data_IF_248979664772
#
_entry.id   IF_248979664772
#
_cell.length_a   1.000
_cell.length_b   1.000
_cell.length_c   1.000
_cell.angle_alpha   90.00
_cell.angle_beta   90.00
_cell.angle_gamma   90.00
#
_symmetry.space_group_name_H-M   'P 1'
#
loop_
_entity.id
_entity.type
_entity.pdbx_description
1 polymer ?
#
# COMPACT_ATOMS: atom_id res chain seq x y z
N UNK A 1 -11.77 35.96 4.90
CA UNK A 1 -11.12 35.23 3.27
C UNK A 1 -9.74 35.92 3.28
N UNK A 2 -9.38 37.48 3.69
CA UNK A 2 -8.12 37.85 3.52
C UNK A 2 -7.46 37.69 4.71
N UNK A 3 -7.26 36.97 4.78
CA UNK A 3 -6.58 36.19 6.29
C UNK A 3 -5.97 34.99 5.88
N UNK A 4 -7.01 34.19 5.34
CA UNK A 4 -6.51 33.03 4.48
C UNK A 4 -5.54 33.43 3.19
N UNK A 5 -6.03 34.34 2.30
CA UNK A 5 -4.84 34.62 1.54
C UNK A 5 -3.06 34.95 1.54
N UNK A 6 -3.63 35.73 2.93
CA UNK A 6 -2.18 36.05 3.72
C UNK A 6 -1.58 34.62 4.30
N UNK A 7 -2.06 33.87 4.57
CA UNK A 7 -1.68 32.42 5.05
C UNK A 7 -1.16 32.05 4.10
N UNK A 8 -1.89 31.71 2.76
CA UNK A 8 -0.97 30.84 1.68
C UNK A 8 -0.05 31.24 1.00
N UNK A 9 -0.07 33.11 1.20
CA UNK A 9 1.33 33.98 0.77
C UNK A 9 2.29 33.55 1.31
N UNK A 10 1.67 33.61 3.06
CA UNK A 10 3.24 33.29 3.49
C UNK A 10 3.78 32.06 3.57
N UNK A 11 2.89 31.06 3.38
CA UNK A 11 3.35 29.33 3.32
C UNK A 11 3.83 29.57 2.02
N UNK A 12 3.52 29.51 1.02
CA UNK A 12 4.59 30.00 -0.35
C UNK A 12 5.57 30.50 -0.50
N UNK A 13 5.64 31.67 0.25
CA UNK A 13 6.81 32.60 0.37
C UNK A 13 7.81 31.35 1.36
N UNK A 14 7.48 31.19 2.59
CA UNK A 14 8.04 30.05 3.28
C UNK A 14 8.77 28.79 2.01
N UNK A 15 7.86 28.18 1.12
CA UNK A 15 8.17 26.77 0.82
C UNK A 15 9.35 27.44 -0.87
N UNK A 16 9.42 28.66 -1.25
CA UNK A 16 10.18 29.12 -1.67
C UNK A 16 11.47 28.54 -1.66
N UNK A 17 11.84 29.17 -0.36
CA UNK A 17 13.17 29.28 0.54
C UNK A 17 13.38 27.45 0.72
N UNK A 18 12.39 26.61 0.85
CA UNK A 18 12.66 25.28 0.74
C UNK A 18 12.76 23.91 -0.23
N UNK A 19 12.95 24.72 -1.50
CA UNK A 19 12.65 24.03 -2.47
C UNK A 19 11.97 22.72 -3.11
N UNK A 20 10.55 23.05 -2.12
CA UNK A 20 9.35 22.28 -2.60
C UNK A 20 8.64 22.67 -3.54
N UNK A 21 8.13 22.52 -4.81
CA UNK A 21 7.47 22.69 -5.85
C UNK A 21 5.88 23.05 -5.66
N UNK A 22 4.95 21.90 -4.58
CA UNK A 22 3.68 22.32 -4.51
C UNK A 22 3.37 21.93 -3.34
N UNK A 23 2.33 22.38 -2.52
CA UNK A 23 1.66 21.84 -1.15
C UNK A 23 0.29 21.06 -1.62
N UNK A 24 0.43 20.06 -0.93
CA UNK A 24 -0.90 19.30 -0.74
C UNK A 24 -1.99 19.93 0.12
N UNK A 25 -1.45 20.48 1.07
CA UNK A 25 -2.73 21.25 1.67
C UNK A 25 -2.84 22.41 1.26
N UNK A 26 -2.14 23.15 0.86
CA UNK A 26 -2.76 24.19 -0.54
C UNK A 26 -3.54 24.01 -1.55
N UNK A 27 -2.99 22.63 -2.04
CA UNK A 27 -3.90 22.06 -3.56
C UNK A 27 -5.18 22.01 -2.45
N UNK A 28 -5.53 21.22 -1.80
CA UNK A 28 -6.86 20.49 -1.17
C UNK A 28 -7.45 21.93 -0.46
N UNK A 29 -6.84 22.95 -0.32
CA UNK A 29 -7.67 24.08 0.59
C UNK A 29 -8.13 25.17 -0.69
N UNK A 30 -7.25 24.94 -2.04
CA UNK A 30 -7.70 25.43 -2.60
C UNK A 30 -9.26 24.84 -4.14
N UNK A 31 -9.02 23.55 -3.77
CA UNK A 31 -10.10 22.40 -4.52
C UNK A 31 -11.41 22.78 -3.46
N UNK A 32 -11.61 22.78 -1.88
CA UNK A 32 -12.11 23.59 -1.30
C UNK A 32 -12.42 24.47 -1.31
N UNK A 33 -12.12 25.55 -1.44
CA UNK A 33 -12.65 27.26 -1.95
C UNK A 33 -13.37 26.84 -2.69
N UNK A 34 -12.93 26.58 -4.18
CA UNK A 34 -13.10 26.15 -5.47
C UNK A 34 -15.21 25.37 -5.45
N UNK A 35 -14.94 24.60 -4.76
CA UNK A 35 -16.36 23.59 -4.39
C UNK A 35 -17.38 24.55 -3.38
N UNK A 36 -16.94 24.64 -2.30
CA UNK A 36 -17.46 25.46 -1.54
C UNK A 36 -18.25 27.04 -2.52
N UNK A 37 -17.49 27.56 -3.21
CA UNK A 37 -17.92 28.79 -3.94
C UNK A 37 -18.60 28.42 -4.81
N UNK A 38 -19.22 26.54 -5.04
CA UNK A 38 -20.51 26.50 -5.73
C UNK A 38 -22.06 27.36 -5.70
N UNK A 39 -22.31 26.77 -4.41
CA UNK A 39 -23.70 27.06 -3.65
C UNK A 39 -23.61 28.34 -3.73
N UNK A 40 -22.95 29.02 -3.53
CA UNK A 40 -22.72 30.73 -3.12
C UNK A 40 -22.84 31.48 -4.07
N UNK A 41 -22.44 30.93 -5.55
CA UNK A 41 -22.89 31.00 -6.74
C UNK A 41 -24.27 30.85 -6.62
N UNK A 42 -24.93 29.99 -6.51
CA UNK A 42 -26.08 29.37 -6.76
C UNK A 42 -27.03 30.97 -5.97
N UNK A 43 -26.67 30.83 -5.09
CA UNK A 43 -27.64 31.61 -4.11
C UNK A 43 -27.37 33.47 -4.77
N UNK A 44 -25.95 34.02 -4.69
CA UNK A 44 -26.17 34.77 -6.03
C UNK A 44 -27.01 35.10 -6.54
N UNK A 45 -27.03 33.91 -7.80
CA UNK A 45 -27.92 33.93 -8.69
C UNK A 45 -29.64 34.15 -8.40
N UNK A 46 -29.96 33.56 -7.72
CA UNK A 46 -31.50 32.81 -7.36
C UNK A 46 -31.93 34.24 -6.48
N UNK A 47 -30.93 35.11 -5.64
CA UNK A 47 -31.39 36.13 -5.10
C UNK A 47 -31.14 37.43 -5.86
N UNK A 48 -30.77 37.64 -6.99
CA UNK A 48 -30.57 38.56 -8.16
C UNK A 48 -29.50 39.65 -7.76
N UNK A 49 -28.98 39.08 -6.83
CA UNK A 49 -27.24 39.67 -5.98
C UNK A 49 -27.08 40.79 -7.25
N UNK A 50 -27.16 40.99 -8.15
CA UNK A 50 -26.60 42.01 -9.31
C UNK A 50 -27.50 42.71 -8.91
N UNK A 51 -29.20 43.27 -8.99
CA UNK A 51 -29.70 44.19 -8.73
C UNK A 51 -29.54 44.85 -7.72
N UNK A 52 -29.45 43.95 -6.52
CA UNK A 52 -29.53 44.95 -4.80
C UNK A 52 -28.12 45.24 -4.52
N UNK A 53 -26.69 44.22 -5.31
CA UNK A 53 -25.47 45.30 -4.62
C UNK A 53 -24.34 44.66 -6.02
N UNK A 54 -24.55 45.43 -6.89
CA UNK A 54 -23.48 44.68 -8.47
C UNK A 54 -22.13 45.07 -7.72
N UNK A 55 -21.65 45.77 -6.94
CA UNK A 55 -19.86 45.57 -6.60
C UNK A 55 -19.72 44.46 -5.85
N UNK A 56 -20.62 43.36 -5.13
CA UNK A 56 -20.45 42.37 -4.34
C UNK A 56 -20.43 41.20 -5.10
N UNK A 57 -21.48 41.44 -6.50
CA UNK A 57 -21.93 40.36 -7.18
C UNK A 57 -20.50 40.25 -8.13
N UNK A 58 -19.88 41.40 -8.66
CA UNK A 58 -18.75 41.21 -9.59
C UNK A 58 -17.77 41.22 -9.18
N UNK A 59 -17.42 41.42 -7.86
CA UNK A 59 -16.27 40.85 -6.85
C UNK A 59 -16.43 39.04 -7.35
N UNK A 60 -17.07 38.99 -6.39
CA UNK A 60 -17.54 37.51 -6.20
C UNK A 60 -17.27 36.43 -7.95
N UNK A 61 -17.60 36.98 -8.77
CA UNK A 61 -17.70 36.47 -10.26
C UNK A 61 -16.21 37.05 -10.54
N UNK A 62 -14.91 38.02 -10.24
CA UNK A 62 -13.80 38.03 -10.42
C UNK A 62 -13.22 37.00 -9.74
N UNK A 63 -13.53 36.83 -8.31
CA UNK A 63 -12.55 36.03 -7.40
C UNK A 63 -12.55 34.17 -7.60
N UNK A 64 -14.28 34.10 -7.56
CA UNK A 64 -14.02 32.70 -8.14
C UNK A 64 -13.48 31.57 -9.41
N UNK A 65 -13.33 32.53 -10.62
CA UNK A 65 -13.04 31.85 -11.34
C UNK A 65 -11.62 31.64 -11.18
N UNK A 66 -10.97 33.14 -10.61
CA UNK A 66 -9.71 32.68 -10.52
C UNK A 66 -8.83 31.79 -9.74
N UNK A 67 -10.17 31.38 -8.54
CA UNK A 67 -9.63 30.20 -7.65
C UNK A 67 -9.95 28.97 -8.31
N UNK A 68 -10.55 28.70 -9.00
CA UNK A 68 -10.67 27.41 -10.59
C UNK A 68 -9.59 27.18 -11.16
N UNK A 69 -8.81 28.77 -11.70
CA UNK A 69 -7.91 28.56 -12.86
C UNK A 69 -6.58 28.17 -11.78
N UNK A 70 -6.27 28.64 -10.79
CA UNK A 70 -5.08 28.60 -9.96
C UNK A 70 -5.26 27.45 -9.38
N UNK A 71 -6.15 26.68 -9.03
CA UNK A 71 -6.98 25.25 -8.90
C UNK A 71 -6.28 24.19 -9.86
N UNK A 72 -6.27 24.84 -11.48
CA UNK A 72 -6.01 23.39 -12.12
C UNK A 72 -4.47 24.40 -12.84
N UNK A 73 -3.91 25.22 -12.44
CA UNK A 73 -2.37 25.75 -12.94
C UNK A 73 -1.96 25.20 -11.94
N UNK A 74 -2.12 24.88 -10.32
CA UNK A 74 -1.53 23.84 -9.51
C UNK A 74 -1.47 22.32 -9.75
N UNK A 75 -2.31 22.12 -10.97
CA UNK A 75 -2.30 20.57 -11.24
C UNK A 75 -0.98 20.47 -12.17
N UNK A 76 -1.01 21.37 -13.08
CA UNK A 76 0.39 21.52 -14.39
C UNK A 76 2.13 22.07 -13.48
N UNK A 77 2.12 22.40 -12.25
CA UNK A 77 2.73 23.16 -11.82
C UNK A 77 4.26 21.57 -11.36
N UNK A 78 4.60 21.35 -12.61
CA UNK A 78 6.11 20.06 -12.29
C UNK A 78 6.87 21.26 -12.96
N UNK A 79 7.74 21.23 -12.13
CA UNK A 79 9.31 21.73 -12.25
C UNK A 79 10.34 20.39 -12.67
N UNK A 80 10.12 20.48 -13.94
CA UNK A 80 11.23 19.72 -14.66
C UNK A 80 13.03 20.36 -14.70
N UNK A 81 13.80 20.00 -13.57
CA UNK A 81 15.26 20.01 -13.10
C UNK A 81 16.16 19.50 -14.16
N UNK A 82 16.65 19.98 -15.42
CA UNK A 82 17.18 18.97 -16.19
C UNK A 82 18.50 18.37 -15.66
N UNK A 83 19.05 18.45 -14.87
CA UNK A 83 20.38 18.25 -14.42
C UNK A 83 20.01 17.54 -12.78
N UNK A 84 18.96 17.01 -12.59
CA UNK A 84 19.39 16.11 -11.01
C UNK A 84 19.39 14.94 -11.23
N UNK A 85 20.16 14.38 -10.18
CA UNK A 85 20.11 13.01 -10.36
C UNK A 85 19.26 12.09 -9.00
N UNK A 86 17.90 13.28 -9.33
CA UNK A 86 16.79 13.15 -8.30
C UNK A 86 15.68 12.14 -9.02
N UNK A 87 15.16 11.57 -8.15
CA UNK A 87 13.92 10.61 -9.19
C UNK A 87 12.86 11.49 -9.33
N UNK A 88 12.17 10.98 -10.35
CA UNK A 88 10.90 12.18 -10.96
C UNK A 88 9.69 12.20 -10.53
N UNK A 89 10.31 11.29 -9.14
CA UNK A 89 8.72 11.38 -8.07
C UNK A 89 9.02 12.96 -7.24
N UNK A 90 10.09 13.00 -6.78
CA UNK A 90 10.37 13.90 -6.01
C UNK A 90 10.27 15.60 -6.84
N UNK A 91 10.67 15.70 -7.95
CA UNK A 91 10.08 16.72 -9.06
C UNK A 91 9.12 17.17 -9.87
N UNK A 92 7.79 16.29 -8.77
CA UNK A 92 6.69 15.93 -9.38
C UNK A 92 5.62 16.87 -8.37
N UNK A 93 4.93 17.41 -9.20
CA UNK A 93 3.80 17.95 -8.12
C UNK A 93 3.09 17.06 -7.44
N UNK A 94 1.71 17.84 -6.30
CA UNK A 94 1.41 17.05 -5.64
C UNK A 94 0.60 15.64 -6.06
N UNK A 95 -0.33 16.69 -7.03
CA UNK A 95 -1.65 15.73 -7.10
C UNK A 95 -0.96 14.75 -8.74
N UNK A 96 0.43 14.72 -8.96
CA UNK A 96 0.76 14.15 -9.96
C UNK A 96 1.05 12.86 -9.28
N UNK A 97 2.07 12.99 -8.07
CA UNK A 97 2.49 12.54 -7.25
C UNK A 97 1.08 11.57 -6.22
N UNK A 98 0.19 12.30 -6.24
CA UNK A 98 -0.95 11.33 -5.51
C UNK A 98 -1.82 10.57 -6.80
N UNK A 99 -1.88 10.71 -7.71
CA UNK A 99 -2.13 10.08 -9.00
C UNK A 99 -1.01 8.66 -9.96
N UNK A 100 0.09 9.10 -9.09
CA UNK A 100 0.97 8.38 -9.74
C UNK A 100 1.41 8.43 -11.20
N UNK A 101 1.04 9.56 -11.88
CA UNK A 101 1.26 10.00 -13.18
C UNK A 101 2.21 10.05 -13.49
N UNK A 102 3.41 10.75 -12.65
CA UNK A 102 4.97 10.61 -12.96
C UNK A 102 5.25 9.39 -13.45
N UNK A 103 4.80 8.40 -13.60
CA UNK A 103 5.34 6.91 -14.10
C UNK A 103 4.94 6.69 -15.17
N UNK A 104 3.68 7.47 -15.62
CA UNK A 104 3.17 7.00 -17.01
C UNK A 104 3.97 6.91 -18.02
N UNK A 105 5.31 7.98 -18.07
CA UNK A 105 5.99 7.58 -19.47
C UNK A 105 7.07 6.55 -19.08
N UNK A 106 7.36 5.76 -18.19
CA UNK A 106 8.42 4.33 -18.16
C UNK A 106 7.07 3.41 -18.49
N UNK A 107 5.77 3.29 -17.90
CA UNK A 107 5.01 2.96 -18.72
C UNK A 107 4.61 2.58 -20.29
N UNK A 108 4.39 3.40 -20.81
CA UNK A 108 4.24 3.93 -22.15
C UNK A 108 6.00 3.64 -22.90
N UNK A 109 6.87 3.93 -22.62
CA UNK A 109 8.05 3.31 -23.24
C UNK A 109 8.48 1.63 -22.79
N UNK A 110 7.71 0.97 -21.76
CA UNK A 110 7.63 -0.08 -21.49
C UNK A 110 6.73 -1.03 -22.40
N UNK A 111 5.95 -0.48 -22.60
CA UNK A 111 4.42 -1.09 -24.04
C UNK A 111 5.09 -0.56 -25.00
N UNK A 112 6.47 -0.07 -25.32
CA UNK A 112 7.06 0.28 -27.00
C UNK A 112 8.05 -0.87 -26.86
N UNK A 113 9.12 -1.09 -25.87
CA UNK A 113 10.60 -1.68 -25.93
C UNK A 113 10.50 -2.62 -24.53
N UNK A 114 11.43 -3.43 -24.58
CA UNK A 114 12.20 -3.55 -23.26
C UNK A 114 12.65 -2.70 -22.73
N UNK A 115 12.26 -2.37 -21.54
CA UNK A 115 12.68 -1.64 -20.50
C UNK A 115 14.52 -2.29 -19.95
N UNK A 116 15.06 -1.20 -20.27
CA UNK A 116 16.69 -1.52 -19.70
C UNK A 116 17.07 -0.75 -18.55
N UNK A 117 18.13 -0.36 -18.22
CA UNK A 117 18.62 -0.19 -16.84
C UNK A 117 18.59 1.17 -16.76
N UNK A 118 18.61 1.77 -18.14
CA UNK A 118 18.65 3.20 -17.86
C UNK A 118 17.48 4.01 -18.34
N UNK A 119 16.86 3.46 -18.83
CA UNK A 119 14.88 3.81 -18.86
C UNK A 119 14.20 3.77 -17.59
N UNK A 120 14.94 3.40 -16.90
CA UNK A 120 14.40 3.61 -15.45
C UNK A 120 14.57 5.17 -14.48
N UNK A 121 14.04 5.46 -13.79
CA UNK A 121 14.53 6.99 -12.79
C UNK A 121 15.77 6.40 -11.58
N UNK A 122 16.65 7.09 -11.10
CA UNK A 122 17.22 6.91 -10.09
C UNK A 122 15.77 6.69 -8.77
N UNK A 123 16.80 5.89 -7.90
CA UNK A 123 16.20 5.63 -6.77
C UNK A 123 16.00 6.88 -5.65
N UNK A 124 15.13 7.41 -5.12
CA UNK A 124 15.19 8.16 -3.88
C UNK A 124 16.20 7.68 -3.13
N UNK A 125 16.69 8.86 -2.50
CA UNK A 125 17.88 9.02 -1.53
C UNK A 125 17.08 7.77 -0.23
N UNK A 126 15.98 8.60 0.44
CA UNK A 126 15.53 7.43 1.10
C UNK A 126 15.15 5.92 1.44
N UNK A 127 15.30 5.59 -0.26
CA UNK A 127 15.75 4.01 -0.90
C UNK A 127 16.87 3.61 -1.09
N UNK A 128 17.82 3.87 -1.02
CA UNK A 128 18.83 3.66 -1.33
C UNK A 128 19.70 2.59 0.34
N UNK A 129 20.13 1.31 -0.29
CA UNK A 129 20.11 0.31 0.36
C UNK A 129 21.51 0.90 1.40
N UNK A 130 22.05 1.55 1.09
CA UNK A 130 23.29 2.48 2.30
C UNK A 130 22.70 2.96 2.93
N UNK A 131 21.66 3.68 3.06
CA UNK A 131 21.18 4.58 3.67
C UNK A 131 19.71 3.71 4.79
N UNK A 132 19.00 2.35 3.97
CA UNK A 132 18.14 1.86 5.01
C UNK A 132 19.04 0.79 5.49
N UNK A 133 20.03 0.48 5.26
CA UNK A 133 21.14 -0.59 5.98
C UNK A 133 21.74 0.43 7.35
N UNK A 134 22.03 1.05 7.05
CA UNK A 134 22.50 2.27 7.92
C UNK A 134 21.36 2.76 8.96
N UNK A 135 19.74 3.08 8.81
CA UNK A 135 19.37 3.01 9.91
C UNK A 135 18.45 1.64 10.55
N UNK A 136 18.59 0.63 9.81
CA UNK A 136 18.57 -0.26 10.55
C UNK A 136 19.51 -1.18 11.65
N UNK A 137 20.90 -0.76 11.06
CA UNK A 137 21.64 -0.84 12.21
C UNK A 137 21.55 0.56 13.36
N UNK A 138 21.32 1.05 13.13
CA UNK A 138 21.05 2.34 14.60
C UNK A 138 19.89 1.82 15.09
N UNK A 139 18.54 1.62 14.83
CA UNK A 139 17.56 0.87 15.77
C UNK A 139 18.20 -0.40 16.30
N UNK A 140 18.76 -1.75 15.17
CA UNK A 140 18.49 -3.02 15.60
C UNK A 140 20.01 -2.61 16.87
N UNK A 141 20.75 -2.06 16.86
CA UNK A 141 21.91 -2.11 17.75
C UNK A 141 21.54 -1.19 18.68
N UNK A 142 20.51 -0.50 19.06
CA UNK A 142 19.79 0.07 20.00
C UNK A 142 19.14 -1.34 21.30
N UNK A 143 18.42 -1.93 20.37
CA UNK A 143 18.00 -3.05 21.04
C UNK A 143 18.51 -4.04 21.32
N UNK A 144 19.94 -4.31 20.81
CA UNK A 144 20.74 -5.36 21.02
C UNK A 144 22.21 -4.78 22.03
N UNK A 145 22.16 -3.70 22.81
CA UNK A 145 22.83 -3.22 23.71
C UNK A 145 21.67 -2.95 24.68
N UNK A 146 20.51 -3.03 24.79
CA UNK A 146 19.82 -3.65 25.77
C UNK A 146 19.92 -4.86 26.59
N UNK A 147 20.29 -5.64 25.34
CA UNK A 147 20.00 -7.42 25.84
C UNK A 147 21.30 -8.02 26.16
N UNK A 148 22.62 -7.00 25.65
CA UNK A 148 23.91 -7.80 26.07
C UNK A 148 24.24 -6.97 27.65
N UNK A 149 23.55 -5.89 27.77
CA UNK A 149 23.63 -4.73 29.04
C UNK A 149 22.61 -6.36 30.05
N UNK A 150 21.34 -6.80 29.60
CA UNK A 150 20.57 -7.14 30.35
C UNK A 150 21.46 -8.62 30.97
N UNK A 151 22.13 -9.17 29.85
CA UNK A 151 22.30 -10.80 29.99
C UNK A 151 24.12 -10.72 30.72
N UNK A 152 24.81 -9.40 30.87
CA UNK A 152 25.47 -9.15 31.58
C UNK A 152 25.53 -9.35 32.99
N UNK A 153 24.20 -8.40 33.50
CA UNK A 153 23.99 -8.31 34.42
C UNK A 153 23.26 -9.89 35.24
N UNK A 154 22.63 -10.67 34.04
CA UNK A 154 22.01 -11.94 34.65
C UNK A 154 22.84 -13.08 34.75
N UNK A 155 24.05 -12.79 34.25
CA UNK A 155 25.37 -13.27 34.60
C UNK A 155 25.98 -13.20 35.85
N UNK A 156 26.31 -12.18 35.77
CA UNK A 156 26.64 -11.35 36.96
C UNK A 156 26.09 -11.79 38.27
N UNK A 157 24.54 -11.96 38.61
CA UNK A 157 23.73 -12.30 39.35
C UNK A 157 23.79 -13.96 39.44
N UNK A 158 24.96 -14.32 38.76
CA UNK A 158 24.21 -16.11 39.21
C UNK A 158 23.56 -16.96 38.35
N UNK A 159 22.97 -16.27 37.36
CA UNK A 159 22.19 -16.67 36.81
C UNK A 159 20.40 -16.89 37.21
N UNK A 160 20.68 -16.77 38.24
CA UNK A 160 19.12 -16.17 38.93
C UNK A 160 18.08 -15.39 38.49
N UNK A 161 17.15 -15.97 37.55
CA UNK A 161 16.05 -15.24 37.47
C UNK A 161 15.96 -15.59 35.63
N UNK A 162 14.63 -15.48 35.51
CA UNK A 162 14.00 -15.61 33.65
C UNK A 162 15.23 -14.66 33.34
N UNK A 163 15.69 -16.08 31.74
CA UNK A 163 17.02 -14.86 31.02
C UNK A 163 16.72 -14.00 30.03
N UNK A 164 17.12 -13.21 29.77
CA UNK A 164 16.71 -12.10 28.81
C UNK A 164 16.33 -12.24 27.63
N UNK A 165 15.43 -11.79 27.44
CA UNK A 165 14.89 -11.70 26.50
C UNK A 165 15.05 -11.12 24.99
N UNK A 166 15.26 -12.11 24.23
CA UNK A 166 16.19 -11.51 22.56
C UNK A 166 15.34 -10.78 21.89
N UNK A 167 16.35 -9.75 21.41
CA UNK A 167 15.63 -8.72 21.03
C UNK A 167 14.82 -8.94 20.01
N UNK A 168 13.42 -8.36 19.44
CA UNK A 168 12.26 -8.76 18.33
C UNK A 168 13.13 -7.79 17.24
N UNK A 169 13.06 -8.53 16.44
CA UNK A 169 13.02 -7.93 15.02
C UNK A 169 11.90 -7.17 14.84
N UNK A 170 10.62 -7.62 14.84
CA UNK A 170 9.29 -7.06 14.33
C UNK A 170 9.50 -5.49 15.44
N UNK A 171 9.69 -5.82 16.44
CA UNK A 171 9.75 -3.98 17.00
C UNK A 171 11.26 -3.05 16.47
N UNK A 172 12.02 -3.55 15.95
CA UNK A 172 13.30 -2.48 15.39
C UNK A 172 12.36 -2.67 14.31
N UNK A 173 11.75 -3.14 13.15
CA UNK A 173 11.26 -2.71 12.30
C UNK A 173 10.40 -2.25 12.52
N UNK A 174 9.28 -2.27 13.12
CA UNK A 174 7.92 -1.24 13.50
C UNK A 174 8.65 0.12 13.45
N UNK A 175 9.95 0.46 14.77
CA UNK A 175 10.12 1.69 15.07
C UNK A 175 10.90 2.26 13.41
N UNK A 176 11.16 1.66 12.94
CA UNK A 176 11.75 2.64 11.82
C UNK A 176 11.16 2.62 10.93
N UNK A 177 10.15 2.18 10.44
CA UNK A 177 8.91 2.35 9.72
C UNK A 177 7.70 2.93 9.86
N UNK A 178 7.24 3.20 11.73
CA UNK A 178 6.26 3.81 12.49
C UNK A 178 5.63 4.79 11.30
N UNK A 179 6.53 5.57 10.90
CA UNK A 179 5.64 6.76 9.95
C UNK A 179 4.85 6.71 9.03
N UNK A 180 5.26 5.87 8.09
CA UNK A 180 5.00 5.24 6.71
C UNK A 180 3.79 4.09 7.15
N UNK A 181 3.72 3.94 8.04
CA UNK A 181 2.55 2.55 8.54
C UNK A 181 1.92 3.19 9.44
N UNK A 182 1.56 4.46 9.87
CA UNK A 182 1.03 5.13 10.63
C UNK A 182 0.11 5.69 8.78
N UNK A 183 0.55 6.43 8.20
CA UNK A 183 0.34 6.78 7.25
C UNK A 183 -0.18 6.23 6.31
N UNK A 184 0.00 5.03 5.82
CA UNK A 184 -1.14 3.81 5.37
C UNK A 184 -2.09 3.84 6.31
N UNK A 185 -2.09 3.55 7.89
CA UNK A 185 -2.96 3.45 8.46
C UNK A 185 -4.67 4.24 8.05
N UNK A 186 -3.55 5.42 8.03
CA UNK A 186 -5.10 6.73 7.94
C UNK A 186 -5.59 6.11 6.49
N UNK A 187 -4.62 6.23 5.57
CA UNK A 187 -5.16 6.05 4.48
C UNK A 187 -6.02 4.97 4.10
N UNK A 188 -5.85 3.92 4.89
CA UNK A 188 -6.33 2.98 5.03
C UNK A 188 -8.16 2.93 5.65
N UNK A 189 -8.24 3.72 6.88
CA UNK A 189 -8.88 4.08 7.69
C UNK A 189 -10.05 4.98 6.67
N UNK A 190 -9.14 5.86 5.94
CA UNK A 190 -10.69 6.95 5.44
C UNK A 190 -11.22 6.15 3.86
N UNK A 191 -10.43 5.40 3.08
CA UNK A 191 -10.78 4.18 2.48
C UNK A 191 -12.05 3.21 2.65
N UNK A 192 -11.72 3.08 3.62
CA UNK A 192 -12.95 1.82 4.29
C UNK A 192 -14.25 2.51 4.83
N UNK A 193 -14.16 3.62 5.51
CA UNK A 193 -15.02 4.46 5.99
C UNK A 193 -15.61 5.16 4.64
N UNK A 194 -15.31 5.42 3.87
CA UNK A 194 -15.44 5.71 2.08
C UNK A 194 -16.43 4.79 1.67
N UNK A 195 -15.59 3.68 1.59
CA UNK A 195 -16.49 2.26 0.99
C UNK A 195 -18.16 2.39 1.32
N UNK A 196 -18.22 2.53 3.17
CA UNK A 196 -19.88 2.27 2.48
C UNK A 196 -20.19 4.17 3.05
N UNK A 197 -20.24 4.98 2.30
CA UNK A 197 -20.87 5.90 1.41
C UNK A 197 -21.65 5.45 0.47
N UNK A 198 -21.23 5.14 0.26
CA UNK A 198 -21.99 4.51 -1.81
C UNK A 198 -23.02 3.77 -1.62
N UNK A 199 -23.21 2.74 -0.56
CA UNK A 199 -24.44 2.09 -0.19
C UNK A 199 -25.73 3.34 0.34
N UNK A 200 -25.14 4.09 1.59
CA UNK A 200 -25.68 5.28 1.91
C UNK A 200 -26.67 6.09 0.46
N UNK A 201 -25.64 6.73 -0.05
CA UNK A 201 -25.95 7.79 -1.48
C UNK A 201 -26.69 6.91 -2.20
N UNK A 202 -26.40 5.61 -2.79
CA UNK A 202 -27.43 4.51 -3.35
C UNK A 202 -29.40 4.31 -2.41
N UNK A 203 -28.73 4.09 -1.53
CA UNK A 203 -30.30 4.43 -0.62
C UNK A 203 -30.94 5.64 -1.15
N UNK A 204 -30.59 6.76 -0.98
CA UNK A 204 -31.02 8.47 -1.20
C UNK A 204 -31.26 8.18 -2.35
N UNK A 205 -30.80 7.64 -3.34
CA UNK A 205 -31.05 7.33 -5.06
C UNK A 205 -32.20 7.09 -4.98
N UNK A 206 -32.34 5.83 -4.40
CA UNK A 206 -33.59 4.59 -4.70
C UNK A 206 -34.94 5.36 -4.34
N UNK A 207 -34.42 6.33 -3.23
CA UNK A 207 -35.80 6.99 -2.43
C UNK A 207 -35.87 7.49 -3.07
N UNK A 208 -35.51 8.57 -3.96
CA UNK A 208 -35.90 9.58 -4.63
C UNK A 208 -36.11 9.52 -5.82
N UNK A 209 -35.43 8.11 -6.78
CA UNK A 209 -36.78 7.68 -7.56
C UNK A 209 -38.10 7.33 -7.62
N UNK A 210 -38.58 6.98 -6.62
CA UNK A 210 -39.12 6.43 -6.10
C UNK A 210 -40.55 7.51 -5.98
N UNK A 211 -40.15 8.65 -5.87
CA UNK A 211 -40.64 10.24 -5.59
C UNK A 211 -40.81 10.54 -6.95
N UNK A 212 -42.18 10.77 -7.22
CA UNK A 212 -42.41 11.04 -8.51
C UNK A 212 -42.41 12.95 -8.20
N UNK A 213 -42.50 13.38 -7.27
CA UNK A 213 -42.16 14.93 -7.14
C UNK A 213 -41.06 15.54 -6.90
N UNK A 214 -39.67 14.89 -6.93
CA UNK A 214 -38.74 15.58 -6.14
C UNK A 214 -38.27 16.13 -7.60
N UNK A 215 -36.99 16.89 -7.21
CA UNK A 215 -36.84 17.64 -8.68
C UNK A 215 -35.52 16.97 -9.25
N UNK A 216 -35.73 16.57 -10.67
CA UNK A 216 -34.43 16.09 -11.08
C UNK A 216 -32.98 16.35 -10.74
N UNK A 217 -32.74 17.51 -10.50
CA UNK A 217 -31.38 17.86 -10.01
C UNK A 217 -30.69 17.01 -8.85
N UNK A 218 -32.09 16.91 -8.07
CA UNK A 218 -31.59 16.01 -6.48
C UNK A 218 -30.65 14.66 -6.97
N UNK A 219 -31.70 14.18 -7.82
CA UNK A 219 -30.96 12.65 -8.34
C UNK A 219 -29.80 12.45 -8.81
N UNK A 220 -29.49 13.84 -10.03
CA UNK A 220 -28.04 14.31 -10.53
C UNK A 220 -27.34 14.21 -9.36
N UNK A 221 -27.43 15.20 -8.33
CA UNK A 221 -26.55 15.19 -6.85
C UNK A 221 -25.93 14.00 -6.23
N UNK A 222 -26.68 13.21 -6.25
CA UNK A 222 -26.57 12.05 -5.91
C UNK A 222 -25.64 10.99 -6.97
N UNK A 223 -26.33 11.02 -7.74
CA UNK A 223 -25.39 10.33 -8.74
C UNK A 223 -23.58 10.94 -8.81
N UNK A 224 -23.60 12.22 -9.26
CA UNK A 224 -22.32 12.59 -9.24
C UNK A 224 -21.46 12.40 -8.13
N UNK A 225 -22.26 12.61 -6.97
CA UNK A 225 -21.46 13.00 -5.51
C UNK A 225 -20.92 11.15 -4.98
N UNK A 226 -21.62 10.34 -5.84
CA UNK A 226 -21.34 8.33 -5.92
C UNK A 226 -20.04 8.47 -6.78
N UNK A 227 -19.87 9.11 -7.70
CA UNK A 227 -18.99 9.13 -8.78
C UNK A 227 -17.91 9.79 -8.18
N UNK A 228 -17.60 11.02 -7.48
CA UNK A 228 -16.88 11.50 -6.91
C UNK A 228 -16.68 11.09 -5.49
N UNK A 229 -17.23 10.00 -4.55
CA UNK A 229 -16.43 9.52 -3.65
C UNK A 229 -16.04 8.33 -3.99
N UNK A 230 -16.41 7.49 -5.03
CA UNK A 230 -15.83 6.38 -5.63
C UNK A 230 -14.17 6.74 -6.21
N UNK A 231 -14.08 7.81 -6.68
CA UNK A 231 -12.67 8.25 -7.51
C UNK A 231 -12.06 8.41 -6.25
N UNK A 232 -12.64 9.34 -5.42
CA UNK A 232 -11.41 9.51 -4.43
C UNK A 232 -10.92 8.64 -3.45
N UNK A 233 -12.30 7.34 -3.19
CA UNK A 233 -11.81 6.23 -2.42
C UNK A 233 -11.19 5.39 -2.98
N UNK A 234 -10.64 5.59 -4.55
CA UNK A 234 -9.95 4.77 -5.64
C UNK A 234 -8.31 5.72 -5.42
N UNK A 235 -8.32 6.82 -5.87
CA UNK A 235 -7.22 7.64 -4.96
C UNK A 235 -6.61 7.21 -3.95
N UNK A 236 -7.20 7.67 -2.99
CA UNK A 236 -6.62 7.06 -1.30
C UNK A 236 -6.37 5.45 -1.50
N UNK A 237 -7.24 4.63 -2.44
CA UNK A 237 -6.53 3.11 -2.11
C UNK A 237 -5.63 2.93 -2.87
N UNK A 238 -5.40 3.55 -3.72
CA UNK A 238 -3.98 3.59 -4.58
C UNK A 238 -2.42 4.29 -3.73
N UNK A 239 -3.03 5.47 -3.23
CA UNK A 239 -1.81 6.14 -2.29
C UNK A 239 -1.43 4.74 -1.40
N UNK A 240 -2.35 4.33 -0.36
CA UNK A 240 -2.12 3.41 0.72
C UNK A 240 -1.46 2.03 -0.31
N UNK A 241 -1.89 1.68 -1.38
CA UNK A 241 -0.61 0.33 -1.57
C UNK A 241 0.29 0.84 -2.12
N UNK A 242 0.64 2.25 -2.42
CA UNK A 242 1.49 2.50 -3.67
C UNK A 242 2.49 3.00 -1.79
N UNK A 243 2.63 3.37 -0.96
CA UNK A 243 3.03 3.18 0.24
C UNK A 243 3.62 1.78 1.12
N UNK A 244 2.50 1.34 1.20
CA UNK A 244 2.70 0.07 1.42
C UNK A 244 3.67 -1.00 1.22
N UNK A 245 3.80 -1.23 -0.61
CA UNK A 245 4.17 -1.56 -1.26
C UNK A 245 5.94 -1.11 -1.45
N UNK A 246 6.33 0.32 -1.07
CA UNK A 246 7.34 0.76 -1.11
C UNK A 246 7.48 1.08 0.23
N UNK A 247 7.16 0.30 1.29
CA UNK A 247 7.34 0.34 2.42
C UNK A 247 8.37 -1.54 3.06
N UNK A 248 7.47 -1.99 1.80
CA UNK A 248 7.76 -3.59 1.81
C UNK A 248 9.38 -3.82 1.19
N UNK A 249 9.19 -3.08 0.15
CA UNK A 249 10.69 -3.22 -0.67
C UNK A 249 12.05 -2.50 0.11
N UNK A 250 11.61 -1.29 0.93
CA UNK A 250 12.49 -0.91 1.96
C UNK A 250 12.87 -1.88 3.00
N UNK A 251 11.65 -2.65 3.45
CA UNK A 251 12.01 -3.59 4.13
C UNK A 251 13.15 -4.68 3.88
N UNK A 252 12.63 -5.38 2.61
CA UNK A 252 13.32 -6.01 2.22
C UNK A 252 14.90 -5.92 1.72
N UNK A 253 15.06 -4.69 1.63
CA UNK A 253 16.73 -3.93 1.30
C UNK A 253 16.90 -3.65 2.53
N UNK A 254 16.83 -3.50 3.38
CA UNK A 254 16.93 -3.20 4.69
C UNK A 254 17.69 -4.49 5.43
N UNK A 255 16.99 -5.60 5.43
CA UNK A 255 17.10 -7.16 5.74
C UNK A 255 18.45 -7.84 4.90
N UNK A 256 18.07 -7.59 3.67
CA UNK A 256 19.19 -8.35 2.83
C UNK A 256 20.34 -7.40 3.34
N UNK A 257 20.71 -6.11 3.27
CA UNK A 257 22.10 -5.56 3.57
C UNK A 257 22.32 -5.64 5.12
N UNK A 258 21.04 -6.29 6.26
CA UNK A 258 21.61 -6.40 7.14
C UNK A 258 22.24 -8.01 7.34
N UNK A 259 21.82 -8.97 6.64
CA UNK A 259 21.99 -10.26 6.63
C UNK A 259 23.18 -10.12 6.23
N UNK A 260 23.55 -9.50 4.39
CA UNK A 260 24.59 -9.63 3.97
C UNK A 260 26.01 -9.02 5.05
N UNK A 261 26.19 -7.99 5.55
CA UNK A 261 27.34 -6.99 6.19
C UNK A 261 26.86 -8.11 7.56
N UNK A 262 26.20 -9.14 8.58
CA UNK A 262 26.56 -9.88 9.16
C UNK A 262 27.21 -11.21 8.72
N UNK A 263 27.08 -11.89 7.39
CA UNK A 263 27.60 -12.72 6.88
C UNK A 263 29.43 -12.57 6.67
N UNK A 264 29.34 -11.25 6.09
CA UNK A 264 30.75 -11.03 5.98
C UNK A 264 31.27 -10.66 7.43
N UNK A 265 30.57 -10.66 8.61
CA UNK A 265 31.38 -10.18 10.20
C UNK A 265 31.24 -11.58 10.60
N UNK A 266 31.06 -13.19 10.16
CA UNK A 266 31.32 -14.31 10.40
C UNK A 266 32.31 -15.09 10.78
N UNK A 267 32.57 -15.04 12.33
CA UNK A 267 33.70 -16.20 12.71
C UNK A 267 33.54 -17.49 11.49
N UNK A 268 34.72 -17.99 11.18
CA UNK A 268 34.95 -19.00 11.27
C UNK A 268 33.96 -20.94 11.29
N UNK A 269 34.25 -20.55 12.85
CA UNK A 269 33.53 -21.28 13.93
C UNK A 269 31.82 -21.30 13.37
N UNK A 270 31.42 -20.21 13.70
CA UNK A 270 29.89 -19.87 12.97
C UNK A 270 29.77 -20.35 12.47
N UNK A 271 30.41 -20.02 11.12
CA UNK A 271 29.71 -20.31 9.76
C UNK A 271 30.04 -21.79 8.90
N UNK A 272 30.70 -22.91 9.95
CA UNK A 272 30.80 -24.15 9.65
C UNK A 272 29.31 -24.91 10.15
N UNK A 273 28.28 -23.91 11.42
CA UNK A 273 27.07 -23.99 11.60
C UNK A 273 25.90 -23.87 10.92
N UNK A 274 26.21 -22.98 9.77
CA UNK A 274 25.36 -22.56 8.86
C UNK A 274 25.77 -22.87 7.49
N UNK A 275 25.13 -23.50 6.35
CA UNK A 275 25.57 -23.45 4.86
C UNK A 275 25.46 -22.25 4.30
N UNK A 276 26.31 -21.97 3.52
CA UNK A 276 26.24 -21.16 2.49
C UNK A 276 24.74 -20.90 1.86
N UNK A 277 24.19 -21.97 1.83
CA UNK A 277 23.00 -22.27 0.85
C UNK A 277 21.32 -21.72 1.64
N UNK A 278 21.74 -21.55 3.05
CA UNK A 278 20.64 -21.75 3.95
C UNK A 278 20.69 -19.79 4.24
N UNK A 279 22.40 -19.25 4.00
CA UNK A 279 22.19 -18.03 4.06
C UNK A 279 21.27 -16.92 3.04
N UNK A 280 22.11 -17.95 1.25
CA UNK A 280 21.17 -17.72 0.18
C UNK A 280 19.90 -17.52 -0.01
N UNK A 281 19.74 -18.86 1.22
CA UNK A 281 18.03 -18.91 1.19
C UNK A 281 16.55 -18.02 1.92
N UNK A 282 17.71 -17.13 2.54
CA UNK A 282 17.03 -16.13 3.82
C UNK A 282 17.00 -15.19 3.12
N UNK A 283 18.08 -14.51 2.54
CA UNK A 283 18.18 -13.50 1.38
C UNK A 283 17.38 -13.64 0.41
N UNK A 284 16.87 -14.56 -0.72
CA UNK A 284 16.55 -14.88 -1.09
C UNK A 284 14.59 -15.17 -1.40
N UNK A 285 14.65 -16.04 -0.38
CA UNK A 285 13.19 -16.53 0.02
C UNK A 285 12.50 -16.28 0.67
N UNK A 286 13.04 -16.24 2.27
CA UNK A 286 13.03 -15.92 4.03
C UNK A 286 12.19 -14.31 3.82
N UNK A 287 13.17 -13.32 3.51
CA UNK A 287 13.03 -11.61 3.02
C UNK A 287 11.89 -11.38 2.31
N UNK A 288 12.66 -12.14 1.00
CA UNK A 288 10.75 -11.67 -0.01
C UNK A 288 9.65 -12.18 0.58
N UNK A 289 9.03 -12.69 1.74
CA UNK A 289 8.08 -13.43 2.20
C UNK A 289 7.65 -11.72 2.95
N UNK A 290 8.57 -11.24 3.49
CA UNK A 290 8.51 -10.09 4.42
C UNK A 290 7.67 -9.03 3.23
N UNK A 291 8.08 -9.06 2.14
CA UNK A 291 7.91 -7.71 1.52
C UNK A 291 6.23 -7.85 0.76
N UNK A 292 5.97 -9.18 0.84
CA UNK A 292 4.71 -10.05 -0.22
C UNK A 292 3.70 -9.75 0.79
N UNK A 293 3.89 -10.08 2.23
CA UNK A 293 3.09 -9.78 3.51
C UNK A 293 2.80 -8.32 3.96
N UNK A 294 3.77 -7.30 4.04
CA UNK A 294 3.85 -6.21 4.59
C UNK A 294 2.34 -5.58 3.61
N UNK A 295 1.55 -5.46 2.65
CA UNK A 295 0.73 -4.48 2.22
C UNK A 295 -1.03 -5.09 2.89
N UNK A 296 -0.06 -7.01 3.38
CA UNK A 296 -1.61 -7.55 3.90
C UNK A 296 -1.86 -7.32 5.41
N UNK A 297 -0.63 -6.50 5.95
CA UNK A 297 -0.71 -6.76 7.39
C UNK A 297 -1.72 -5.41 7.97
N UNK A 298 -2.25 -4.72 7.04
CA UNK A 298 -3.14 -3.51 7.69
C UNK A 298 -4.86 -4.41 7.62
N UNK A 299 -4.83 -5.52 6.47
CA UNK A 299 -5.97 -6.55 7.02
C UNK A 299 -6.68 -6.96 8.09
N UNK A 300 -5.83 -7.11 9.28
CA UNK A 300 -5.84 -7.80 10.13
C UNK A 300 -6.93 -6.75 10.91
N UNK A 301 -6.44 -5.40 11.00
CA UNK A 301 -7.50 -4.58 12.04
C UNK A 301 -8.80 -3.91 11.29
N UNK A 302 -8.43 -4.00 9.81
CA UNK A 302 -9.19 -3.44 8.51
C UNK A 302 -10.61 -4.19 8.17
N UNK A 303 -10.28 -5.37 8.04
CA UNK A 303 -11.49 -6.44 8.06
C UNK A 303 -12.42 -6.57 9.32
N UNK A 304 -12.20 -6.48 10.25
CA UNK A 304 -12.75 -6.60 11.66
C UNK A 304 -13.35 -5.19 11.77
N UNK A 305 -12.91 -4.05 11.22
CA UNK A 305 -13.23 -2.51 11.29
C UNK A 305 -14.84 -2.89 10.32
N UNK A 306 -14.28 -3.14 8.84
CA UNK A 306 -15.20 -3.32 8.02
C UNK A 306 -16.45 -3.94 8.41
N UNK A 307 -16.42 -5.35 8.62
CA UNK A 307 -17.84 -6.25 9.42
C UNK A 307 -18.65 -5.74 10.42
N UNK A 308 -18.14 -4.87 11.74
CA UNK A 308 -18.79 -3.74 12.68
C UNK A 308 -19.43 -3.03 11.78
N UNK A 309 -19.00 -2.16 11.27
CA UNK A 309 -19.52 -1.30 10.26
C UNK A 309 -20.57 -1.46 9.65
N UNK A 310 -20.07 -2.65 8.64
CA UNK A 310 -21.21 -3.18 7.81
C UNK A 310 -22.13 -3.78 8.33
N UNK A 311 -22.09 -4.69 9.58
CA UNK A 311 -23.03 -4.82 10.71
C UNK A 311 -23.99 -4.19 11.07
N UNK A 312 -23.34 -2.72 12.07
CA UNK A 312 -24.24 -1.69 12.33
C UNK A 312 -25.06 -0.86 11.20
N UNK A 313 -24.50 -0.62 9.99
CA UNK A 313 -25.39 -0.03 8.90
C UNK A 313 -26.91 -1.11 8.65
N UNK A 314 -26.32 -2.56 8.36
CA UNK A 314 -27.55 -3.26 8.20
C UNK A 314 -28.28 -3.53 9.26
N UNK A 315 -28.23 -3.43 10.49
CA UNK A 315 -29.04 -3.37 11.63
C UNK A 315 -29.83 -2.21 11.46
N UNK A 316 -29.39 -1.13 10.90
CA UNK A 316 -30.46 0.30 11.22
C UNK A 316 -31.33 0.10 10.32
N UNK A 317 -30.75 -0.56 8.68
CA UNK A 317 -31.40 -0.69 7.17
C UNK A 317 -32.46 -1.70 7.16
N UNK A 318 -32.23 -3.06 7.78
CA UNK A 318 -33.30 -3.89 7.77
C UNK A 318 -33.66 -4.59 9.57
N UNK A 319 -33.20 -3.80 10.28
CA UNK A 319 -33.64 -4.11 11.83
C UNK A 319 -33.33 -5.83 11.85
N UNK A 320 -34.01 -6.45 12.86
CA UNK A 320 -33.82 -7.83 13.02
C UNK A 320 -33.65 -8.75 11.95
N UNK A 321 -34.43 -8.33 10.75
CA UNK A 321 -34.12 -9.17 9.28
C UNK A 321 -32.78 -9.24 8.94
N UNK A 322 -31.38 -9.17 9.76
CA UNK A 322 -30.12 -9.03 9.36
C UNK A 322 -29.91 -9.73 9.67
N UNK A 323 -30.65 -10.73 11.21
CA UNK A 323 -30.17 -11.91 11.95
C UNK A 323 -29.89 -13.15 11.22
N UNK A 324 -30.60 -13.56 10.28
CA UNK A 324 -30.25 -14.45 9.50
C UNK A 324 -28.90 -14.43 8.58
N UNK A 325 -28.81 -13.61 8.14
CA UNK A 325 -27.30 -13.06 7.41
C UNK A 325 -26.26 -13.04 8.55
N UNK A 326 -26.05 -12.57 9.63
CA UNK A 326 -25.10 -12.70 10.78
C UNK A 326 -25.04 -13.94 11.45
N UNK A 327 -26.26 -15.06 11.16
CA UNK A 327 -25.81 -16.36 12.25
C UNK A 327 -25.14 -17.31 10.70
N UNK A 328 -25.55 -16.94 9.52
CA UNK A 328 -24.62 -17.28 8.28
C UNK A 328 -23.32 -17.47 7.99
N UNK A 329 -23.05 -15.92 8.45
CA UNK A 329 -21.52 -15.38 8.27
C UNK A 329 -20.95 -16.10 9.91
N UNK A 330 -21.47 -16.04 10.82
CA UNK A 330 -20.56 -17.25 11.82
C UNK A 330 -20.46 -18.62 11.43
N UNK A 331 -21.62 -18.86 10.90
CA UNK A 331 -21.38 -20.42 10.72
C UNK A 331 -20.44 -20.61 9.63
N UNK A 332 -20.09 -19.53 8.68
CA UNK A 332 -19.21 -19.67 7.70
C UNK A 332 -17.63 -19.35 8.02
N UNK A 333 -17.15 -19.13 9.11
CA UNK A 333 -15.97 -18.91 9.59
C UNK A 333 -15.52 -20.38 9.92
N UNK A 334 -15.82 -21.36 10.69
CA UNK A 334 -15.49 -22.88 11.11
C UNK A 334 -15.42 -23.64 9.78
N UNK A 335 -16.53 -23.31 9.01
CA UNK A 335 -16.51 -23.93 7.27
C UNK A 335 -15.26 -23.58 6.57
N UNK A 336 -14.88 -22.09 6.72
CA UNK A 336 -13.61 -21.58 5.84
C UNK A 336 -12.78 -22.28 6.76
N UNK A 337 -12.12 -22.83 8.30
CA UNK A 337 -11.65 -22.89 9.20
C UNK A 337 -10.97 -24.47 8.38
N UNK A 338 -11.86 -25.42 7.88
CA UNK A 338 -11.61 -27.16 8.30
C UNK A 338 -11.80 -27.15 6.81
N UNK A 339 -12.10 -26.04 5.61
CA UNK A 339 -12.01 -26.20 4.30
C UNK A 339 -10.61 -26.04 4.36
N UNK A 340 -9.85 -25.00 4.72
CA UNK A 340 -8.44 -24.36 5.09
C UNK A 340 -7.22 -25.66 5.47
N UNK A 341 -7.83 -25.92 6.50
CA UNK A 341 -7.13 -27.39 6.59
C UNK A 341 -6.78 -28.25 6.16
N UNK A 342 -8.34 -28.80 5.20
CA UNK A 342 -8.20 -29.99 4.49
C UNK A 342 -7.30 -29.81 3.41
N UNK A 343 -7.51 -28.52 2.82
CA UNK A 343 -6.96 -28.00 1.44
C UNK A 343 -5.33 -28.04 1.65
N UNK A 344 -4.76 -27.69 3.02
CA UNK A 344 -3.26 -27.57 3.12
C UNK A 344 -3.28 -28.93 3.02
N UNK A 345 -3.52 -29.88 3.85
CA UNK A 345 -3.29 -31.57 3.57
C UNK A 345 -3.03 -32.09 2.58
N UNK A 346 -4.28 -31.39 1.53
CA UNK A 346 -3.87 -32.21 0.54
C UNK A 346 -2.61 -31.02 -0.33
N UNK A 347 -2.48 -30.30 -0.33
CA UNK A 347 -1.53 -29.62 -1.01
C UNK A 347 0.25 -29.67 -0.29
N UNK A 348 -0.28 -30.21 0.83
CA UNK A 348 1.64 -30.84 1.43
C UNK A 348 1.60 -32.15 0.83
N UNK A 349 0.78 -33.07 0.38
CA UNK A 349 0.97 -34.57 -0.40
C UNK A 349 1.12 -33.76 -1.84
N UNK A 350 0.88 -33.18 -2.47
CA UNK A 350 0.79 -32.89 -3.72
C UNK A 350 2.52 -32.45 -4.01
N UNK A 351 2.69 -31.68 -2.98
CA UNK A 351 3.97 -31.03 -3.03
C UNK A 351 4.83 -31.75 -2.80
N UNK A 352 4.96 -33.35 -2.08
CA UNK A 352 5.70 -33.99 -2.02
C UNK A 352 5.79 -34.88 -3.36
N UNK A 353 4.76 -35.08 -3.59
CA UNK A 353 4.37 -35.62 -5.04
C UNK A 353 5.30 -34.77 -6.32
N UNK A 354 5.17 -33.68 -6.24
CA UNK A 354 5.81 -32.76 -7.63
C UNK A 354 6.86 -32.77 -7.26
N UNK A 355 7.88 -32.76 -5.80
CA UNK A 355 9.25 -33.33 -5.78
C UNK A 355 9.63 -34.20 -6.14
N UNK A 356 9.36 -35.20 -5.79
CA UNK A 356 9.43 -36.54 -6.49
C UNK A 356 9.46 -36.86 -7.87
N UNK A 357 8.28 -36.02 -8.84
CA UNK A 357 8.41 -35.86 -10.00
C UNK A 357 9.90 -35.29 -10.34
N UNK A 358 10.13 -33.97 -9.72
CA UNK A 358 10.72 -33.21 -10.84
C UNK A 358 11.96 -34.05 -10.28
N UNK A 359 12.41 -34.44 -8.92
CA UNK A 359 13.60 -35.36 -8.55
C UNK A 359 13.46 -36.17 -9.74
N UNK A 360 13.16 -37.30 -10.41
CA UNK A 360 13.01 -38.05 -10.99
C UNK A 360 13.53 -37.07 -12.69
N UNK A 361 12.29 -36.69 -13.31
CA UNK A 361 12.90 -35.47 -14.43
C UNK A 361 14.16 -35.15 -14.41
N UNK A 362 14.60 -34.64 -13.46
CA UNK A 362 16.16 -34.08 -13.49
C UNK A 362 16.94 -35.73 -13.07
N UNK A 363 16.88 -36.51 -12.72
CA UNK A 363 17.78 -38.05 -12.61
C UNK A 363 17.83 -38.59 -14.10
N UNK A 364 16.67 -38.33 -14.89
CA UNK A 364 16.21 -38.58 -16.05
C UNK A 364 17.31 -37.44 -17.32
N UNK A 365 17.14 -36.15 -17.46
CA UNK A 365 18.08 -35.47 -17.87
C UNK A 365 19.52 -35.31 -17.59
N UNK A 366 19.60 -35.52 -16.13
CA UNK A 366 21.46 -35.99 -16.17
C UNK A 366 21.87 -37.36 -16.84
N UNK A 367 20.92 -38.13 -16.79
CA UNK A 367 21.77 -39.56 -17.12
C UNK A 367 20.71 -40.18 -18.39
N UNK A 368 20.68 -38.73 -19.27
CA UNK A 368 19.90 -38.68 -20.91
C UNK A 368 20.94 -39.57 -21.72
N UNK A 369 22.01 -39.62 -21.65
CA UNK A 369 23.40 -40.51 -22.51
C UNK A 369 22.80 -41.90 -21.91
N UNK A 370 22.90 -42.25 -20.74
CA UNK A 370 22.39 -43.71 -20.51
C UNK A 370 21.13 -44.50 -20.79
N UNK A 371 20.15 -43.34 -20.72
CA UNK A 371 18.64 -43.60 -21.08
C UNK A 371 18.83 -44.09 -22.33
N UNK A 372 19.58 -42.82 -23.62
CA UNK A 372 19.44 -43.49 -25.08
C UNK A 372 20.12 -44.57 -24.94
N UNK A 373 21.25 -44.92 -24.55
CA UNK A 373 22.23 -45.91 -25.16
C UNK A 373 21.65 -47.16 -24.33
N UNK A 374 20.14 -47.50 -23.54
CA UNK A 374 19.88 -48.77 -23.28
C UNK A 374 18.03 -48.62 -23.84
N UNK A 375 17.49 -47.43 -24.36
CA UNK A 375 16.63 -47.55 -25.04
C UNK A 375 15.19 -47.29 -24.00
N UNK A 376 15.43 -46.82 -22.83
CA UNK A 376 14.97 -46.34 -21.37
C UNK A 376 13.67 -45.57 -21.42
N UNK A 377 13.55 -44.50 -22.57
CA UNK A 377 13.23 -43.65 -22.85
C UNK A 377 11.73 -43.92 -22.38
N UNK A 378 10.68 -45.14 -23.02
CA UNK A 378 9.49 -45.69 -22.32
C UNK A 378 9.29 -45.84 -21.30
N UNK A 379 10.00 -46.81 -20.48
CA UNK A 379 10.14 -46.86 -19.00
C UNK A 379 10.22 -45.75 -17.81
N UNK A 380 11.35 -44.68 -18.33
CA UNK A 380 11.52 -43.75 -17.48
C UNK A 380 9.66 -42.92 -17.57
N UNK A 381 9.48 -42.79 -19.04
CA UNK A 381 8.16 -42.02 -19.36
C UNK A 381 6.78 -42.40 -18.44
N UNK A 382 6.48 -43.58 -18.39
CA UNK A 382 5.81 -44.37 -17.59
C UNK A 382 5.56 -44.37 -16.38
N UNK A 383 7.13 -44.25 -16.14
CA UNK A 383 7.28 -43.94 -14.28
C UNK A 383 7.18 -42.73 -13.91
N UNK A 384 7.24 -41.38 -14.64
CA UNK A 384 7.06 -40.30 -14.32
C UNK A 384 5.75 -39.58 -15.00
N UNK A 385 4.88 -40.37 -15.57
CA UNK A 385 3.64 -40.48 -16.01
C UNK A 385 3.04 -41.04 -14.93
N UNK A 386 3.30 -42.06 -14.07
CA UNK A 386 2.62 -42.54 -13.31
C UNK A 386 2.53 -41.86 -11.59
N UNK A 387 3.45 -41.18 -11.25
CA UNK A 387 3.98 -39.90 -10.29
C UNK A 387 3.11 -38.97 -10.46
N UNK A 388 2.59 -38.77 -12.18
CA UNK A 388 1.73 -37.40 -12.46
C UNK A 388 0.05 -37.79 -11.81
N UNK A 389 -0.28 -39.05 -12.31
CA UNK A 389 -1.44 -39.84 -11.96
C UNK A 389 -1.77 -39.67 -10.93
N UNK A 390 -1.08 -39.60 -9.82
CA UNK A 390 -1.20 -39.77 -8.53
C UNK A 390 -1.02 -38.66 -7.72
N UNK A 391 -0.91 -37.46 -9.28
CA UNK A 391 -0.68 -36.55 -8.47
C UNK A 391 -1.99 -35.50 -8.89
N UNK A 392 -2.67 -35.87 -9.92
CA UNK A 392 -3.71 -35.35 -10.22
C UNK A 392 -5.50 -35.90 -9.65
#
# INVERSE_FOLDING_TARGET
QEDFQLLHLFIDWNRSRCGQISSGIQHLSLILLAVCGVPEMGYHFENQTYDTSLPIFCLYMGFWPIVVLQCLLYCWADKRMPDSDKSEELDSSFLNRLTNWWFTPVQIRGAKKDLEMHDIFDLNPGSKSVYLGALFEKYWMSYMKDFIEQRHLHEKAGSVGKPPVEPSLIKALFRMFKYEFLSATCYKLISDTLQFVNPFLLNELITFVSDAEAPFWQGLSYAILMFVVSESRSIILNQYNSIMMRMGMKLQTALTAAVYRKTLRLSASARRKKTVGEIINHMAIDIEIFQNLTPQVQMYWSTPYQIIVALIYLTFTLGYSAAPGVVIMILYLPLNIFVSLTIKKWQMTQMKLKDERVKMVNEVLNGVKVVKLYAWEEPMEKHINGIRERYV
#
